data_IF_387849772021
#
_entry.id   IF_387849772021
#
_cell.length_a   1.000
_cell.length_b   1.000
_cell.length_c   1.000
_cell.angle_alpha   90.00
_cell.angle_beta   90.00
_cell.angle_gamma   90.00
#
_symmetry.space_group_name_H-M   'P 1'
#
loop_
_entity.id
_entity.type
_entity.pdbx_description
1 polymer ?
#
# COMPACT_ATOMS: atom_id res chain seq x y z
N UNK A 1 20.77 -19.15 2.42
CA UNK A 1 19.55 -19.63 3.41
C UNK A 1 18.47 -18.99 1.93
N UNK A 2 17.51 -20.42 1.61
CA UNK A 2 16.16 -19.61 1.03
C UNK A 2 15.53 -18.79 1.72
N UNK A 3 14.84 -17.75 0.72
CA UNK A 3 14.35 -16.63 1.60
C UNK A 3 12.74 -17.19 2.38
N UNK A 4 12.59 -16.98 3.41
CA UNK A 4 11.00 -17.28 4.01
C UNK A 4 10.11 -16.75 3.21
N UNK A 5 8.85 -17.26 2.90
CA UNK A 5 8.25 -16.67 2.77
C UNK A 5 7.27 -15.20 3.29
N UNK A 6 7.36 -14.92 4.50
CA UNK A 6 7.42 -13.92 5.39
C UNK A 6 8.19 -12.45 4.74
N UNK A 7 9.52 -13.22 4.55
CA UNK A 7 10.71 -12.27 4.23
C UNK A 7 10.48 -11.88 2.60
N UNK A 8 9.64 -12.64 1.90
CA UNK A 8 8.83 -12.04 0.59
C UNK A 8 7.67 -11.13 0.20
N UNK A 9 7.17 -11.66 1.42
CA UNK A 9 5.52 -10.40 1.71
C UNK A 9 6.48 -9.06 2.15
N UNK A 10 7.51 -9.19 3.22
CA UNK A 10 7.97 -8.16 3.54
C UNK A 10 8.47 -7.34 2.04
N UNK A 11 9.42 -7.60 1.40
CA UNK A 11 9.89 -7.37 0.56
C UNK A 11 8.98 -6.75 -0.42
N UNK A 12 7.48 -7.63 -0.75
CA UNK A 12 6.75 -7.04 -1.25
C UNK A 12 5.78 -5.54 -0.84
N UNK A 13 6.04 -5.63 0.38
CA UNK A 13 5.23 -4.23 0.77
C UNK A 13 6.53 -3.09 1.06
N UNK A 14 7.74 -3.14 1.15
CA UNK A 14 9.10 -2.31 0.99
C UNK A 14 8.63 -1.96 -0.55
N UNK A 15 8.19 -2.44 -1.43
CA UNK A 15 7.95 -1.99 -3.23
C UNK A 15 7.04 -1.35 -2.78
N UNK A 16 5.83 -1.82 -2.35
CA UNK A 16 4.44 -1.39 -2.73
C UNK A 16 4.52 -0.09 -1.91
N UNK A 17 5.35 0.11 -0.62
CA UNK A 17 5.35 1.93 -0.29
C UNK A 17 6.20 2.89 -1.13
N UNK A 18 6.99 2.22 -0.94
CA UNK A 18 7.72 3.23 -2.30
C UNK A 18 7.44 3.50 -3.51
N UNK A 19 6.45 2.76 -4.14
CA UNK A 19 5.69 2.78 -5.42
C UNK A 19 4.62 3.77 -5.06
N UNK A 20 3.58 3.31 -4.18
CA UNK A 20 2.54 4.01 -3.55
C UNK A 20 2.71 5.98 -3.33
N UNK A 21 4.18 5.86 -2.47
CA UNK A 21 3.85 7.00 -2.18
C UNK A 21 3.87 8.44 -2.91
N UNK A 22 4.63 8.38 -3.77
CA UNK A 22 4.59 9.50 -4.69
C UNK A 22 3.33 9.42 -5.34
N UNK A 23 3.00 8.54 -6.01
CA UNK A 23 1.36 8.64 -6.25
C UNK A 23 0.35 9.65 -5.02
N UNK A 24 0.35 8.84 -3.74
CA UNK A 24 -0.39 9.26 -3.02
C UNK A 24 -0.54 10.79 -2.50
N UNK A 25 0.90 11.06 -3.15
CA UNK A 25 1.23 12.32 -2.03
C UNK A 25 1.25 13.33 -3.45
N UNK A 26 0.65 13.22 -4.44
CA UNK A 26 0.21 14.11 -5.93
C UNK A 26 -1.56 13.82 -5.43
N UNK A 27 -1.99 13.00 -5.56
CA UNK A 27 -3.39 12.89 -5.33
C UNK A 27 -3.57 14.25 -4.13
N UNK A 28 -3.07 14.01 -3.08
CA UNK A 28 -3.35 14.80 -1.61
C UNK A 28 -2.69 16.26 -1.75
N UNK A 29 -1.67 16.44 -2.36
CA UNK A 29 -1.53 17.35 -2.54
C UNK A 29 -2.49 18.57 -3.63
N UNK A 30 -2.78 17.24 -4.65
CA UNK A 30 -3.47 18.44 -5.87
C UNK A 30 -5.20 18.74 -4.82
N UNK A 31 -5.61 17.27 -4.13
CA UNK A 31 -6.71 18.06 -3.65
C UNK A 31 -6.92 18.66 -2.53
N UNK A 32 -5.97 18.58 -1.54
CA UNK A 32 -5.78 19.19 -0.27
C UNK A 32 -4.88 20.49 -0.30
N UNK A 33 -3.90 21.06 -0.96
CA UNK A 33 -2.42 21.85 -1.05
C UNK A 33 -2.13 21.60 -0.37
N UNK A 34 -1.08 22.82 0.54
CA UNK A 34 0.00 22.65 1.52
C UNK A 34 -0.92 22.18 2.96
N UNK A 35 -1.80 22.04 3.27
CA UNK A 35 -2.50 21.36 4.09
C UNK A 35 -2.74 19.68 4.54
N UNK A 36 -2.19 19.02 3.02
CA UNK A 36 -2.78 17.57 2.96
C UNK A 36 -2.07 16.78 3.88
N UNK A 37 -0.95 17.25 4.51
CA UNK A 37 -0.32 16.19 6.13
C UNK A 37 -1.00 16.55 7.34
N UNK A 38 -2.14 17.81 7.18
CA UNK A 38 -3.09 17.04 8.62
C UNK A 38 -4.14 17.22 8.36
N UNK A 39 -4.70 16.82 7.09
CA UNK A 39 -5.94 16.22 6.73
C UNK A 39 -5.74 14.72 6.75
N UNK A 40 -4.77 14.14 6.17
CA UNK A 40 -3.99 12.64 7.13
C UNK A 40 -3.56 12.52 8.10
N UNK A 41 -3.19 13.11 8.91
CA UNK A 41 -3.06 13.53 10.20
C UNK A 41 -4.58 12.97 10.81
N UNK A 42 -5.52 13.41 10.49
CA UNK A 42 -6.80 13.68 10.61
C UNK A 42 -7.71 12.47 10.51
N UNK A 43 -7.54 11.82 9.40
CA UNK A 43 -7.39 10.86 8.63
C UNK A 43 -7.09 9.57 9.43
N UNK A 44 -5.78 9.56 10.08
CA UNK A 44 -5.10 8.62 10.75
C UNK A 44 -5.68 8.60 12.17
N UNK A 45 -6.39 9.97 12.74
CA UNK A 45 -6.34 10.18 14.10
C UNK A 45 -6.97 9.12 15.09
N UNK A 46 -7.79 8.40 14.66
CA UNK A 46 -8.63 6.83 15.31
C UNK A 46 -7.93 6.01 15.32
N UNK A 47 -6.65 5.81 14.69
CA UNK A 47 -5.86 4.99 14.32
C UNK A 47 -4.34 4.72 15.06
N UNK A 48 -3.83 3.72 15.09
CA UNK A 48 -2.37 3.41 15.69
C UNK A 48 -1.05 3.88 14.76
N UNK A 49 -1.74 4.21 13.69
CA UNK A 49 -0.51 4.54 12.35
C UNK A 49 -0.26 6.16 12.83
N UNK A 50 1.05 6.38 12.28
CA UNK A 50 0.96 7.84 12.30
C UNK A 50 2.28 8.02 11.10
N UNK A 51 2.50 9.68 10.64
CA UNK A 51 3.29 9.81 9.84
C UNK A 51 4.93 9.23 10.17
N UNK A 52 5.59 8.48 10.07
CA UNK A 52 6.90 8.43 10.57
C UNK A 52 7.82 9.33 10.03
N UNK A 53 8.90 8.98 10.56
CA UNK A 53 10.23 10.57 10.04
C UNK A 53 10.42 10.22 8.77
N UNK A 54 10.34 8.78 7.88
CA UNK A 54 10.76 8.91 6.37
C UNK A 54 9.54 8.87 5.38
N UNK A 55 8.36 9.30 6.04
CA UNK A 55 7.12 9.54 5.37
C UNK A 55 5.97 8.39 6.01
N UNK A 56 5.20 8.00 5.12
CA UNK A 56 3.93 7.18 5.46
C UNK A 56 4.55 5.83 5.29
N UNK A 57 4.08 5.28 6.05
CA UNK A 57 4.15 3.43 6.36
C UNK A 57 3.23 2.81 4.97
N UNK A 58 3.25 2.20 4.68
CA UNK A 58 2.71 1.16 3.61
C UNK A 58 1.16 0.94 4.31
N UNK A 59 0.64 0.67 5.51
CA UNK A 59 -0.21 0.39 6.54
C UNK A 59 -1.01 1.74 6.23
N UNK A 60 -0.72 3.27 6.38
CA UNK A 60 -1.00 4.28 6.26
C UNK A 60 -1.50 4.77 5.15
N UNK A 61 -0.46 4.44 4.00
CA UNK A 61 -0.69 4.65 2.31
C UNK A 61 -2.03 3.56 2.30
N UNK A 62 -2.05 2.35 2.61
CA UNK A 62 -3.54 1.52 2.41
C UNK A 62 -4.60 2.17 2.78
N UNK A 63 -4.44 2.67 4.30
CA UNK A 63 -5.61 3.02 5.09
C UNK A 63 -5.98 4.12 4.50
N UNK A 64 -5.34 4.99 3.61
CA UNK A 64 -5.72 6.67 3.21
C UNK A 64 -6.38 6.48 1.69
N UNK A 65 -5.66 4.93 1.06
CA UNK A 65 -6.50 4.54 0.12
C UNK A 65 -7.83 4.75 0.00
N UNK A 66 -8.09 3.24 1.27
CA UNK A 66 -9.60 3.17 1.03
C UNK A 66 -10.68 4.09 1.59
N UNK A 67 -9.94 4.80 2.84
CA UNK A 67 -10.59 6.16 2.99
C UNK A 67 -10.92 7.13 2.01
N UNK A 68 -10.43 7.49 1.66
CA UNK A 68 -10.36 8.61 0.96
C UNK A 68 -10.69 8.09 -0.94
N UNK A 69 -10.94 6.56 -1.25
CA UNK A 69 -11.17 6.19 -2.31
C UNK A 69 -12.12 6.97 -2.97
N UNK A 70 -13.35 6.70 -2.82
CA UNK A 70 -14.36 7.63 -3.66
C UNK A 70 -13.90 9.30 -4.10
N UNK A 71 -13.35 9.69 -2.92
CA UNK A 71 -13.15 11.51 -3.81
C UNK A 71 -11.28 11.59 -4.09
N UNK A 72 -10.36 10.69 -3.90
CA UNK A 72 -9.07 10.51 -5.01
C UNK A 72 -9.40 10.12 -6.04
N UNK A 73 -9.40 8.67 -5.35
CA UNK A 73 -8.63 7.17 -6.49
C UNK A 73 -9.61 6.93 -7.31
N UNK A 74 -11.02 7.04 -7.31
CA UNK A 74 -12.55 6.28 -7.90
C UNK A 74 -12.43 7.00 -9.19
N UNK A 75 -11.80 7.96 -9.67
CA UNK A 75 -11.96 8.62 -11.71
C UNK A 75 -10.22 7.58 -12.07
N UNK A 76 -9.55 7.60 -11.44
CA UNK A 76 -8.38 6.94 -11.45
C UNK A 76 -8.70 5.24 -11.82
N UNK A 77 -8.89 4.91 -10.62
CA UNK A 77 -8.55 3.38 -10.07
C UNK A 77 -10.37 2.99 -9.77
N UNK A 78 -10.80 1.93 -10.62
CA UNK A 78 -11.64 1.21 -10.51
C UNK A 78 -11.95 0.25 -9.30
N UNK A 79 -13.22 -0.15 -9.08
CA UNK A 79 -13.69 -0.83 -8.22
C UNK A 79 -12.75 -2.45 -7.60
N UNK A 80 -12.27 -2.65 -8.46
CA UNK A 80 -11.29 -3.92 -8.69
C UNK A 80 -10.27 -3.97 -7.60
N UNK A 81 -9.41 -2.63 -7.95
CA UNK A 81 -8.07 -1.98 -7.09
C UNK A 81 -8.43 -1.79 -5.61
N UNK A 82 -9.49 -1.53 -5.82
CA UNK A 82 -10.39 -1.06 -3.32
C UNK A 82 -10.26 -2.26 -3.25
N UNK A 83 -10.80 -3.82 -3.86
CA UNK A 83 -10.73 -4.52 -3.75
C UNK A 83 -9.26 -5.45 -2.93
N UNK A 84 -8.58 -4.98 -3.97
CA UNK A 84 -6.62 -5.21 -4.08
C UNK A 84 -6.45 -4.78 -2.50
N UNK A 85 -6.41 -3.40 -2.50
CA UNK A 85 -6.09 -2.50 -1.29
C UNK A 85 -6.62 -3.11 0.11
N UNK A 86 -7.97 -3.25 -0.20
CA UNK A 86 -8.17 -4.40 1.14
C UNK A 86 -7.94 -5.48 1.31
N UNK A 87 -7.82 -6.33 0.38
CA UNK A 87 -6.52 -7.48 0.56
C UNK A 87 -5.62 -7.29 1.39
N UNK A 88 -4.69 -6.10 0.53
CA UNK A 88 -3.30 -5.66 0.66
C UNK A 88 -3.36 -4.89 2.64
N UNK A 89 -4.34 -4.51 2.78
CA UNK A 89 -4.31 -4.26 4.56
C UNK A 89 -4.67 -5.52 5.26
N UNK A 90 -5.50 -6.78 4.98
CA UNK A 90 -5.12 -7.82 5.60
C UNK A 90 -3.69 -8.02 5.45
N UNK A 91 -3.27 -8.74 4.36
CA UNK A 91 -1.78 -9.35 4.24
C UNK A 91 -0.76 -8.28 5.31
N UNK A 92 -0.61 -6.83 4.93
CA UNK A 92 -0.14 -6.28 5.99
C UNK A 92 -0.56 -6.47 7.32
N UNK A 93 -1.36 -6.81 7.75
CA UNK A 93 -1.77 -7.05 9.21
C UNK A 93 -0.93 -8.13 10.04
N UNK A 94 -1.42 -8.97 9.00
CA UNK A 94 -0.66 -10.75 9.14
C UNK A 94 0.70 -10.30 9.30
N UNK A 95 1.47 -9.73 8.55
CA UNK A 95 2.90 -10.09 8.26
C UNK A 95 3.32 -8.81 9.40
N UNK A 96 2.38 -7.90 9.66
CA UNK A 96 3.45 -7.17 10.95
C UNK A 96 2.81 -7.71 12.20
N UNK A 97 2.04 -8.64 12.42
CA UNK A 97 2.05 -9.92 13.21
C UNK A 97 2.54 -11.23 13.30
N UNK A 98 3.44 -11.21 12.23
CA UNK A 98 4.65 -12.14 12.35
C UNK A 98 4.03 -14.03 12.10
N UNK A 99 2.40 -13.36 11.39
CA UNK A 99 1.77 -14.50 11.17
C UNK A 99 2.41 -15.45 9.86
N UNK A 100 2.22 -17.23 9.69
CA UNK A 100 2.75 -17.86 8.67
C UNK A 100 2.35 -17.64 7.49
N UNK A 101 3.07 -17.53 6.41
CA UNK A 101 2.47 -17.41 4.97
C UNK A 101 2.55 -18.95 4.50
N UNK A 102 1.74 -19.31 3.80
CA UNK A 102 1.63 -20.33 2.87
C UNK A 102 2.36 -19.68 1.52
N UNK A 103 2.79 -20.89 0.97
CA UNK A 103 3.06 -20.43 -0.90
C UNK A 103 2.55 -19.92 -1.51
N UNK A 104 1.12 -19.95 -1.39
CA UNK A 104 -0.41 -19.86 -2.06
C UNK A 104 -0.67 -18.41 -1.62
N UNK A 105 -0.65 -17.97 -0.23
CA UNK A 105 -0.96 -16.80 0.33
C UNK A 105 0.11 -15.57 -0.16
N UNK A 106 1.28 -16.32 -0.16
CA UNK A 106 2.61 -15.53 -0.85
C UNK A 106 2.71 -15.36 -2.38
N UNK A 107 2.12 -15.85 -2.93
CA UNK A 107 2.08 -16.03 -4.47
C UNK A 107 0.96 -14.76 -4.84
N UNK A 108 -0.07 -14.68 -4.26
CA UNK A 108 -1.17 -14.13 -4.15
C UNK A 108 -1.24 -12.46 -3.47
N UNK A 109 -0.43 -12.78 -2.27
CA UNK A 109 0.04 -11.22 -1.87
C UNK A 109 0.98 -10.20 -2.42
N UNK A 110 1.98 -10.97 -3.30
CA UNK A 110 3.10 -10.49 -4.77
C UNK A 110 2.50 -10.20 -5.58
N UNK A 111 0.98 -11.09 -6.19
CA UNK A 111 0.27 -10.68 -7.60
C UNK A 111 -0.36 -9.07 -7.24
N UNK A 112 -0.98 -9.37 -5.66
CA UNK A 112 -1.92 -8.23 -5.18
C UNK A 112 -0.80 -7.23 -4.96
N UNK A 113 0.01 -7.17 -5.02
CA UNK A 113 1.00 -5.91 -4.42
C UNK A 113 1.40 -5.68 -6.57
N UNK A 114 1.81 -6.35 -7.05
CA UNK A 114 2.09 -5.84 -8.51
C UNK A 114 0.72 -5.06 -9.21
N UNK A 115 -0.62 -5.87 -9.41
CA UNK A 115 -1.33 -4.92 -9.75
C UNK A 115 -1.85 -3.66 -9.15
N UNK A 116 -1.65 -3.63 -7.68
CA UNK A 116 -1.38 -2.26 -6.95
C UNK A 116 -0.83 -1.28 -8.16
N UNK A 117 0.66 -1.71 -7.70
CA UNK A 117 1.42 -1.00 -7.94
C UNK A 117 1.49 -0.20 -10.11
N UNK A 118 1.22 -1.38 -10.51
CA UNK A 118 0.88 -1.08 -11.98
C UNK A 118 -0.23 -0.04 -12.44
N UNK A 119 -1.43 -0.52 -11.19
CA UNK A 119 -2.25 0.94 -11.52
C UNK A 119 -2.45 1.86 -10.98
N UNK A 120 -1.16 2.09 -10.13
CA UNK A 120 -0.36 3.31 -9.38
C UNK A 120 0.57 4.26 -10.40
N UNK A 121 0.39 3.23 -11.40
CA UNK A 121 2.09 4.20 -12.63
C UNK A 121 3.35 3.77 -11.89
N UNK A 122 3.86 2.77 -10.74
CA UNK A 122 4.64 2.69 -10.17
C UNK A 122 5.39 1.03 -10.85
N UNK A 123 5.48 1.42 -12.18
CA UNK A 123 5.80 0.37 -12.77
C UNK A 123 7.24 -0.40 -12.39
N UNK A 124 8.51 0.31 -12.28
CA UNK A 124 9.24 -0.16 -12.10
C UNK A 124 9.46 -1.66 -10.13
N UNK A 125 8.58 -0.96 -9.73
CA UNK A 125 8.44 -1.35 -8.19
C UNK A 125 7.25 -2.96 -8.81
N UNK A 126 6.83 -2.85 -9.33
CA UNK A 126 5.83 -3.85 -10.20
C UNK A 126 6.85 -4.82 -10.61
N UNK A 127 7.79 -4.66 -11.51
CA UNK A 127 8.61 -5.46 -12.35
C UNK A 127 9.29 -6.09 -11.19
N UNK A 128 9.68 -5.60 -10.42
CA UNK A 128 10.85 -6.44 -8.91
C UNK A 128 9.59 -6.73 -8.51
N UNK A 129 8.48 -6.80 -8.41
CA UNK A 129 7.81 -7.62 -7.26
C UNK A 129 7.69 -8.42 -7.97
N UNK A 130 7.37 -8.78 -9.28
CA UNK A 130 7.24 -9.97 -10.20
C UNK A 130 8.33 -10.91 -10.26
N UNK A 131 9.54 -10.08 -9.83
CA UNK A 131 10.68 -11.19 -9.81
C UNK A 131 10.79 -11.89 -8.45
N UNK A 132 10.33 -11.26 -7.51
CA UNK A 132 10.14 -12.44 -5.82
C UNK A 132 9.31 -13.89 -5.77
#
# INVERSE_FOLDING_TARGET
>A
MPITNHERVGKGMELLQRGLQPFLESELTDAYGPKWRDKVKQLLGDTRLQIGGEGLDVAALLVIMDREWKDLFSTRLGRSHLAIVNELIAVRNSWAHQEAFSNDDTDRALDSVTRLLRAAGAAPEANTADEI
#
